data_IF_920894717491
#
_entry.id   IF_920894717491
#
_cell.length_a   1.000
_cell.length_b   1.000
_cell.length_c   1.000
_cell.angle_alpha   90.00
_cell.angle_beta   90.00
_cell.angle_gamma   90.00
#
_symmetry.space_group_name_H-M   'P 1'
#
loop_
_entity.id
_entity.type
_entity.pdbx_description
1 polymer ?
#
# COMPACT_ATOMS: atom_id res chain seq x y z
N UNK A 1 2.27 -29.91 -0.56
CA UNK A 1 2.48 -27.82 -0.18
C UNK A 1 1.21 -27.23 -0.97
N UNK A 2 0.27 -27.20 -0.76
CA UNK A 2 -0.74 -26.60 -1.05
C UNK A 2 -0.61 -25.26 -1.96
N UNK A 3 -0.90 -25.30 -2.88
CA UNK A 3 -0.32 -24.07 -4.23
C UNK A 3 -0.65 -22.76 -3.10
N UNK A 4 0.17 -22.01 -3.18
CA UNK A 4 -0.57 -20.39 -2.56
C UNK A 4 -0.97 -19.81 -3.57
N UNK A 5 -1.86 -19.64 -2.95
CA UNK A 5 -3.36 -18.36 -3.66
C UNK A 5 -2.12 -16.95 -4.10
N UNK A 6 -2.54 -16.88 -5.42
CA UNK A 6 -2.08 -15.97 -6.49
C UNK A 6 -1.95 -14.40 -5.78
N UNK A 7 -3.40 -14.12 -4.80
CA UNK A 7 -3.67 -12.86 -3.87
C UNK A 7 -2.92 -13.39 -2.52
N UNK A 8 -2.40 -14.25 -1.95
CA UNK A 8 -1.53 -14.42 -0.92
C UNK A 8 -0.89 -12.88 -0.89
N UNK A 9 -1.03 -12.16 0.29
CA UNK A 9 0.19 -11.00 0.47
C UNK A 9 1.43 -10.82 0.74
N UNK A 10 1.79 -12.55 0.99
CA UNK A 10 2.74 -12.90 0.95
C UNK A 10 3.96 -12.57 0.22
N UNK A 11 5.14 -13.34 0.79
CA UNK A 11 6.83 -13.26 -0.05
C UNK A 11 6.25 -14.48 -1.07
N UNK A 12 5.57 -14.19 -2.58
CA UNK A 12 5.87 -15.09 -3.72
C UNK A 12 7.07 -15.31 -4.13
N UNK A 13 7.78 -15.75 -4.84
CA UNK A 13 9.52 -15.36 -5.41
C UNK A 13 9.09 -15.32 -6.57
N UNK A 14 7.28 -15.28 -7.41
CA UNK A 14 7.41 -14.59 -8.81
C UNK A 14 7.44 -13.17 -8.77
N UNK A 15 7.16 -12.92 -7.78
CA UNK A 15 7.49 -10.69 -7.54
C UNK A 15 8.82 -10.95 -7.39
N UNK A 16 9.69 -11.62 -6.69
CA UNK A 16 10.77 -11.55 -6.56
C UNK A 16 11.70 -11.67 -7.86
N UNK A 17 11.11 -12.53 -8.49
CA UNK A 17 11.76 -12.69 -9.89
C UNK A 17 11.84 -11.66 -10.58
N UNK A 18 10.38 -11.16 -10.85
CA UNK A 18 10.73 -10.01 -11.70
C UNK A 18 11.08 -8.38 -11.20
N UNK A 19 11.42 -8.24 -10.24
CA UNK A 19 12.14 -6.90 -9.93
C UNK A 19 13.94 -7.45 -10.08
N UNK A 20 14.17 -8.96 -9.74
CA UNK A 20 15.45 -8.53 -10.48
C UNK A 20 16.10 -8.83 -11.20
N UNK A 21 14.96 -9.22 -11.91
CA UNK A 21 15.43 -9.19 -14.01
C UNK A 21 14.99 -7.57 -14.12
N UNK A 22 14.62 -6.72 -13.75
CA UNK A 22 14.00 -5.35 -13.58
C UNK A 22 15.52 -4.46 -13.15
N UNK A 23 15.60 -4.85 -12.30
CA UNK A 23 17.49 -4.31 -11.54
C UNK A 23 18.46 -4.57 -12.82
N UNK A 24 18.74 -5.91 -12.92
CA UNK A 24 19.84 -6.39 -13.87
C UNK A 24 19.66 -5.89 -15.40
N UNK A 25 18.52 -5.38 -15.13
CA UNK A 25 18.31 -4.81 -16.78
C UNK A 25 18.11 -3.03 -16.96
N UNK A 26 17.87 -2.74 -15.81
CA UNK A 26 17.98 -1.12 -15.31
C UNK A 26 19.74 -1.49 -15.27
N UNK A 27 20.61 -2.05 -14.55
CA UNK A 27 21.85 -1.52 -14.46
C UNK A 27 22.41 -1.76 -15.91
N UNK A 28 22.21 -2.85 -17.08
CA UNK A 28 22.66 -2.92 -18.42
C UNK A 28 22.37 -1.45 -18.95
N UNK A 29 21.15 -1.46 -19.00
CA UNK A 29 20.95 0.01 -19.69
C UNK A 29 21.62 1.09 -19.55
N UNK A 30 21.60 1.36 -18.00
CA UNK A 30 22.31 2.48 -17.13
C UNK A 30 23.72 2.49 -17.94
N UNK A 31 24.65 1.48 -17.88
CA UNK A 31 25.94 1.30 -18.90
C UNK A 31 26.22 1.78 -19.58
N UNK A 32 24.72 1.05 -20.14
CA UNK A 32 25.11 1.51 -22.10
C UNK A 32 24.92 3.18 -22.52
N UNK A 33 23.56 3.52 -21.79
CA UNK A 33 23.73 4.68 -21.25
C UNK A 33 24.91 6.02 -21.63
N UNK A 34 25.48 5.16 -20.06
CA UNK A 34 26.58 5.95 -20.06
C UNK A 34 27.85 5.75 -20.34
N UNK A 35 27.85 4.24 -21.29
CA UNK A 35 29.07 4.72 -22.28
C UNK A 35 28.47 5.43 -23.39
N UNK A 36 27.62 5.16 -23.86
CA UNK A 36 26.96 6.16 -25.31
C UNK A 36 27.39 7.47 -24.68
N UNK A 37 27.15 8.06 -23.26
CA UNK A 37 27.18 9.66 -22.81
C UNK A 37 28.72 10.07 -22.75
N UNK A 38 29.54 9.62 -22.59
CA UNK A 38 30.96 9.88 -22.27
C UNK A 38 31.87 9.37 -23.20
N UNK A 39 31.26 8.21 -24.23
CA UNK A 39 32.85 8.30 -24.72
C UNK A 39 32.32 9.12 -25.84
N UNK A 40 33.61 9.66 -26.65
CA UNK A 40 33.79 10.28 -27.92
C UNK A 40 33.12 9.94 -29.33
N UNK A 41 32.58 11.40 -29.95
CA UNK A 41 32.16 10.49 -31.10
C UNK A 41 32.59 9.80 -32.40
N UNK A 42 34.14 10.04 -32.39
CA UNK A 42 35.09 9.32 -33.13
C UNK A 42 35.05 8.01 -32.58
N UNK A 43 35.44 7.46 -31.45
CA UNK A 43 35.01 6.28 -31.19
C UNK A 43 33.94 5.15 -31.54
N UNK A 44 32.69 5.73 -31.03
CA UNK A 44 31.54 5.55 -31.87
C UNK A 44 31.44 5.60 -32.73
N UNK A 45 31.94 6.27 -33.99
CA UNK A 45 31.84 6.29 -35.48
C UNK A 45 32.65 4.83 -36.15
N UNK A 46 33.59 4.50 -35.38
CA UNK A 46 34.34 3.46 -35.51
C UNK A 46 33.76 2.40 -35.19
N UNK A 47 32.87 2.40 -34.43
CA UNK A 47 31.71 1.00 -33.85
C UNK A 47 30.61 0.88 -34.66
N UNK A 48 30.75 1.60 -35.58
CA UNK A 48 29.63 1.89 -36.72
C UNK A 48 28.28 2.46 -36.27
N UNK A 49 28.51 2.87 -35.09
CA UNK A 49 27.27 4.19 -34.61
C UNK A 49 27.39 5.05 -35.25
N UNK A 50 27.14 5.91 -36.42
CA UNK A 50 26.87 6.71 -36.74
C UNK A 50 25.83 7.73 -36.70
N UNK A 51 24.40 7.53 -36.32
CA UNK A 51 23.28 7.97 -36.05
C UNK A 51 22.84 7.97 -34.57
N UNK A 52 23.66 8.66 -33.74
CA UNK A 52 23.34 8.56 -32.50
C UNK A 52 22.61 10.06 -32.10
N UNK A 53 21.56 10.35 -31.44
CA UNK A 53 21.29 11.59 -30.85
C UNK A 53 22.33 12.57 -30.72
N UNK A 54 21.65 14.15 -30.71
CA UNK A 54 23.09 14.86 -29.62
C UNK A 54 23.50 15.00 -28.60
N UNK A 55 24.53 15.11 -28.01
CA UNK A 55 25.20 14.94 -26.63
C UNK A 55 23.75 15.73 -25.61
N UNK A 56 23.35 16.59 -26.20
CA UNK A 56 22.55 17.24 -25.52
C UNK A 56 21.69 16.72 -24.85
N UNK A 57 20.87 14.97 -25.32
CA UNK A 57 19.89 14.59 -24.96
C UNK A 57 20.22 13.71 -23.91
N UNK A 58 22.27 13.24 -23.54
CA UNK A 58 22.66 12.89 -22.14
C UNK A 58 22.38 13.57 -21.28
N UNK A 59 22.07 15.07 -21.19
CA UNK A 59 21.48 15.98 -19.97
C UNK A 59 20.20 16.07 -20.21
N UNK A 60 19.50 16.10 -21.64
CA UNK A 60 17.42 16.35 -21.37
C UNK A 60 17.22 15.05 -21.04
N UNK A 61 17.61 13.87 -21.13
CA UNK A 61 16.94 12.31 -20.52
C UNK A 61 16.82 12.19 -19.13
N UNK A 62 17.70 13.11 -17.81
CA UNK A 62 18.23 12.62 -16.76
C UNK A 62 17.02 14.22 -16.01
N UNK A 63 17.43 15.14 -16.77
CA UNK A 63 16.49 16.34 -16.37
C UNK A 63 14.38 15.81 -16.61
N UNK A 64 13.73 15.47 -17.82
CA UNK A 64 13.17 14.91 -18.51
C UNK A 64 12.47 13.73 -17.06
N UNK A 65 13.50 12.89 -16.44
CA UNK A 65 13.13 11.78 -15.42
C UNK A 65 12.68 12.38 -14.28
N UNK A 66 13.65 13.72 -13.90
CA UNK A 66 13.04 14.25 -12.91
C UNK A 66 11.63 14.85 -12.90
N UNK A 67 11.32 15.60 -14.20
CA UNK A 67 10.39 16.68 -14.66
C UNK A 67 8.88 15.46 -14.24
N UNK A 68 9.54 14.22 -15.02
CA UNK A 68 7.95 12.97 -14.94
C UNK A 68 7.94 12.67 -13.32
N UNK A 69 9.27 12.48 -12.45
CA UNK A 69 8.98 11.77 -11.35
C UNK A 69 8.51 13.05 -10.29
N UNK A 70 8.78 13.97 -10.14
CA UNK A 70 8.27 15.21 -9.40
C UNK A 70 6.90 15.81 -9.75
N UNK A 71 6.43 15.80 -11.38
CA UNK A 71 5.47 16.17 -11.69
C UNK A 71 4.26 15.17 -11.78
N UNK A 72 4.75 13.95 -11.42
CA UNK A 72 3.98 12.68 -11.22
C UNK A 72 3.67 12.81 -10.08
N UNK A 73 4.21 12.73 -8.94
CA UNK A 73 4.30 12.95 -7.46
C UNK A 73 3.11 14.64 -7.05
N UNK A 74 3.46 15.64 -7.83
CA UNK A 74 2.52 16.21 -7.29
C UNK A 74 1.39 16.72 -7.71
N UNK A 75 1.03 15.92 -9.69
CA UNK A 75 -0.06 15.40 -9.96
C UNK A 75 -0.72 14.61 -8.81
N UNK A 76 -0.36 13.74 -8.81
CA UNK A 76 -1.08 12.11 -7.76
C UNK A 76 -1.41 12.84 -6.54
N UNK A 77 -0.47 13.95 -5.64
CA UNK A 77 -1.06 14.76 -4.38
C UNK A 77 -1.98 15.28 -4.48
N UNK A 78 -2.05 16.45 -5.52
CA UNK A 78 -2.91 17.46 -6.10
C UNK A 78 -4.63 16.41 -6.26
N UNK A 79 -4.50 15.66 -7.52
CA UNK A 79 -5.71 14.64 -7.83
C UNK A 79 -6.11 13.91 -6.65
N UNK A 80 -5.47 13.29 -5.79
CA UNK A 80 -5.36 12.50 -4.25
C UNK A 80 -6.33 14.15 -3.48
N UNK A 81 -6.13 15.05 -3.52
CA UNK A 81 -6.66 16.39 -2.32
C UNK A 81 -8.03 16.72 -3.49
N UNK A 82 -8.35 16.25 -4.54
CA UNK A 82 -9.84 16.79 -5.25
C UNK A 82 -10.66 15.34 -4.94
N UNK A 83 -10.17 14.16 -4.57
CA UNK A 83 -11.17 13.04 -4.78
C UNK A 83 -11.30 12.62 -3.15
N UNK A 84 -10.42 13.32 -2.26
CA UNK A 84 -10.57 12.70 -0.70
C UNK A 84 -11.19 14.57 0.00
N UNK A 85 -11.77 14.16 0.89
CA UNK A 85 -12.64 14.82 1.66
C UNK A 85 -11.49 16.36 2.25
N UNK A 86 -11.79 17.63 2.36
CA UNK A 86 -10.84 18.51 2.87
C UNK A 86 -10.02 18.08 4.08
N UNK A 87 -8.95 18.56 3.93
CA UNK A 87 -7.95 18.19 4.99
C UNK A 87 -8.52 18.52 6.54
N UNK A 88 -9.32 19.38 6.77
CA UNK A 88 -9.97 19.96 7.66
C UNK A 88 -11.62 18.87 8.65
N UNK A 89 -11.39 17.99 7.60
CA UNK A 89 -12.56 16.97 8.26
C UNK A 89 -12.53 15.68 8.80
N UNK A 90 -13.25 15.77 10.29
CA UNK A 90 -12.57 14.62 11.21
C UNK A 90 -12.78 13.45 10.71
N UNK A 91 -14.07 12.68 9.20
CA UNK A 91 -13.77 12.04 8.70
C UNK A 91 -13.27 11.40 8.00
N UNK A 92 -11.75 12.37 8.29
CA UNK A 92 -10.63 11.95 7.50
C UNK A 92 -9.85 10.69 9.06
N UNK A 93 -10.33 11.24 9.42
CA UNK A 93 -9.70 10.26 10.96
C UNK A 93 -10.59 9.28 11.36
N UNK A 94 -12.07 9.24 11.14
CA UNK A 94 -13.02 8.58 11.68
C UNK A 94 -13.35 8.27 10.38
N UNK A 95 -13.52 6.71 10.53
CA UNK A 95 -14.45 5.80 9.64
C UNK A 95 -15.89 5.72 10.16
N UNK A 96 -17.25 5.37 9.35
CA UNK A 96 -17.92 5.18 9.78
C UNK A 96 -18.71 4.74 11.49
N UNK A 97 -17.65 3.70 11.16
CA UNK A 97 -17.83 2.73 12.88
C UNK A 97 -17.14 3.51 14.28
N UNK A 98 -15.94 4.15 13.63
CA UNK A 98 -15.34 4.77 14.94
C UNK A 98 -15.92 6.00 15.53
N UNK A 99 -17.13 6.92 14.40
CA UNK A 99 -17.88 7.99 15.17
C UNK A 99 -18.80 7.18 15.80
N UNK A 100 -19.50 5.67 15.51
CA UNK A 100 -20.63 5.02 16.72
C UNK A 100 -19.62 4.87 18.06
N UNK A 101 -17.98 3.99 17.63
CA UNK A 101 -17.45 4.52 19.14
C UNK A 101 -17.52 5.33 19.84
N UNK A 102 -17.41 6.26 19.39
CA UNK A 102 -17.58 7.74 20.64
C UNK A 102 -18.91 7.09 21.40
N UNK A 103 -19.74 7.32 20.61
CA UNK A 103 -21.29 7.04 21.16
C UNK A 103 -21.45 5.99 22.31
N UNK A 104 -20.77 4.27 21.74
CA UNK A 104 -20.05 3.26 22.78
C UNK A 104 -19.76 3.71 23.93
N UNK A 105 -18.94 4.79 24.26
CA UNK A 105 -18.06 5.24 25.19
C UNK A 105 -19.31 6.39 26.14
N UNK A 106 -19.77 6.69 25.49
CA UNK A 106 -21.01 7.49 26.18
C UNK A 106 -21.94 6.50 26.72
N UNK A 107 -22.38 5.17 25.46
CA UNK A 107 -23.55 4.05 25.58
C UNK A 107 -23.05 3.03 27.06
N UNK A 108 -21.79 3.17 27.89
CA UNK A 108 -21.04 2.26 28.14
C UNK A 108 -22.37 2.04 29.46
N UNK A 109 -22.97 2.84 29.85
CA UNK A 109 -24.25 2.48 30.80
C UNK A 109 -25.25 2.31 30.25
N UNK A 110 -25.60 1.34 28.97
CA UNK A 110 -26.87 0.88 28.27
C UNK A 110 -26.97 -0.49 28.06
N UNK A 111 -27.32 -0.83 28.64
CA UNK A 111 -27.29 -2.51 28.67
C UNK A 111 -27.72 -3.57 27.28
N UNK A 112 -28.46 -2.25 26.19
CA UNK A 112 -28.33 -3.04 24.48
C UNK A 112 -27.11 -2.55 23.73
N UNK A 113 -25.17 -2.29 24.66
CA UNK A 113 -24.33 -2.35 23.58
C UNK A 113 -24.15 -3.35 23.85
N UNK A 114 -24.15 -4.60 24.82
CA UNK A 114 -23.52 -5.72 25.13
C UNK A 114 -24.14 -6.65 23.46
N UNK A 115 -25.58 -6.42 23.37
CA UNK A 115 -26.01 -7.04 22.29
C UNK A 115 -26.10 -6.39 20.67
N UNK A 116 -25.44 -4.91 20.30
CA UNK A 116 -24.59 -4.66 19.48
C UNK A 116 -23.38 -5.37 19.49
N UNK A 117 -22.16 -5.48 20.29
CA UNK A 117 -20.88 -5.64 20.43
C UNK A 117 -20.69 -7.31 20.11
N UNK A 118 -22.13 -8.24 20.34
CA UNK A 118 -21.95 -9.12 19.65
C UNK A 118 -22.66 -9.71 18.08
N UNK A 119 -23.33 -8.71 18.05
CA UNK A 119 -23.36 -8.62 16.19
C UNK A 119 -22.29 -8.31 15.54
N UNK A 120 -21.46 -7.35 16.08
CA UNK A 120 -20.09 -6.81 15.95
C UNK A 120 -18.87 -8.07 15.49
N UNK A 121 -19.09 -8.37 16.63
CA UNK A 121 -17.95 -10.06 16.47
C UNK A 121 -18.54 -10.90 15.57
N UNK A 122 -19.69 -11.41 15.19
CA UNK A 122 -19.67 -12.39 14.12
C UNK A 122 -19.60 -11.70 13.05
N UNK A 123 -18.70 -12.51 12.25
CA UNK A 123 -18.32 -12.59 10.98
C UNK A 123 -19.21 -13.20 9.79
N UNK A 124 -20.34 -12.77 9.32
CA UNK A 124 -20.93 -13.43 8.21
C UNK A 124 -19.64 -13.59 6.99
N UNK A 125 -19.62 -14.88 6.69
CA UNK A 125 -18.74 -15.68 5.87
C UNK A 125 -17.88 -14.93 5.63
N UNK A 126 -16.68 -15.52 6.12
CA UNK A 126 -15.34 -15.79 5.50
C UNK A 126 -14.50 -14.53 4.98
N UNK A 127 -14.94 -13.80 5.80
CA UNK A 127 -14.02 -12.17 5.08
C UNK A 127 -12.13 -12.27 5.44
N UNK A 128 -11.67 -12.20 4.88
CA UNK A 128 -10.14 -12.35 5.34
C UNK A 128 -9.18 -11.85 6.55
N UNK A 129 -10.26 -10.84 7.06
CA UNK A 129 -9.90 -9.91 8.07
C UNK A 129 -10.89 -10.19 9.06
N UNK A 130 -10.55 -10.11 10.30
CA UNK A 130 -11.21 -10.25 11.66
C UNK A 130 -11.64 -9.24 12.00
N UNK A 131 -12.55 -8.77 12.76
CA UNK A 131 -13.44 -7.70 13.24
C UNK A 131 -11.96 -6.72 13.82
N UNK A 132 -11.66 -5.53 13.62
CA UNK A 132 -10.60 -4.98 14.15
C UNK A 132 -11.25 -4.02 15.36
N UNK A 133 -12.32 -4.02 15.24
CA UNK A 133 -12.81 -3.62 17.22
C UNK A 133 -12.38 -4.66 17.85
N UNK A 134 -11.33 -3.93 19.09
CA UNK A 134 -11.29 -4.89 19.93
C UNK A 134 -12.35 -5.46 21.41
N UNK A 135 -12.33 -6.67 21.11
CA UNK A 135 -13.17 -7.04 22.37
C UNK A 135 -13.25 -6.35 23.55
N UNK A 136 -14.52 -5.81 24.42
CA UNK A 136 -14.39 -5.37 25.53
C UNK A 136 -13.77 -6.21 26.62
N UNK A 137 -12.81 -5.61 27.21
CA UNK A 137 -12.46 -6.39 28.34
C UNK A 137 -12.95 -6.72 29.34
N UNK A 138 -14.43 -6.37 29.95
CA UNK A 138 -15.48 -6.66 30.53
C UNK A 138 -15.84 -8.17 29.32
N UNK A 139 -16.34 -7.93 28.11
CA UNK A 139 -16.93 -9.32 27.68
C UNK A 139 -16.05 -10.64 27.66
N UNK A 140 -15.10 -10.35 27.52
CA UNK A 140 -13.60 -11.40 27.71
C UNK A 140 -13.45 -11.82 29.26
N UNK A 141 -13.37 -10.75 30.00
CA UNK A 141 -13.47 -11.70 31.63
C UNK A 141 -14.71 -12.29 31.68
N UNK A 142 -15.87 -11.89 31.56
CA UNK A 142 -17.39 -12.36 31.51
C UNK A 142 -17.31 -13.65 31.05
N UNK A 143 -17.29 -13.83 29.71
CA UNK A 143 -16.71 -15.23 29.18
C UNK A 143 -15.81 -16.09 29.78
N UNK A 144 -14.32 -15.24 30.42
CA UNK A 144 -13.05 -16.34 30.69
C UNK A 144 -13.49 -16.83 32.14
N UNK A 145 -14.30 -15.95 32.67
CA UNK A 145 -14.73 -16.25 33.86
C UNK A 145 -15.84 -16.28 34.67
N UNK A 146 -16.58 -15.95 33.73
CA UNK A 146 -18.16 -15.97 34.43
C UNK A 146 -18.79 -16.88 33.64
N UNK A 147 -18.32 -17.57 32.46
CA UNK A 147 -18.86 -19.03 31.73
C UNK A 147 -18.74 -19.80 32.61
N UNK A 148 -19.48 -20.43 33.92
CA UNK A 148 -19.25 -21.28 34.20
C UNK A 148 -19.92 -22.76 33.59
N UNK A 149 -19.44 -23.85 33.56
CA UNK A 149 -19.68 -25.08 32.90
C UNK A 149 -20.75 -25.37 34.00
N UNK A 150 -22.23 -25.00 34.64
CA UNK A 150 -22.75 -25.27 35.57
C UNK A 150 -23.97 -25.38 34.95
N UNK A 151 -24.24 -26.16 33.91
CA UNK A 151 -25.44 -26.38 33.70
C UNK A 151 -25.19 -27.72 32.90
N UNK A 152 -24.99 -28.73 33.21
CA UNK A 152 -25.13 -30.43 33.24
C UNK A 152 -26.61 -30.57 33.98
#
# INVERSE_FOLDING_TARGET
>A
TLPKSVNSPGPVTERGVYGFVIYVASWSIFGIYLLWAYVPHEYLHGVGLTYLPSRLWAVVIPWSLLLILFGGVGIYLWMNQYIVHPTSSVHLICDDISSEMSLLQSGYSDPDFLMRQHNYAYIPDGGAMPPTLDLSLEWVNKQIYLQNPASL
#
